data_IF_387074433157
#
_entry.id   IF_387074433157
#
_cell.length_a   1.000
_cell.length_b   1.000
_cell.length_c   1.000
_cell.angle_alpha   90.00
_cell.angle_beta   90.00
_cell.angle_gamma   90.00
#
_symmetry.space_group_name_H-M   'P 1'
#
loop_
_entity.id
_entity.type
_entity.pdbx_description
1 polymer ?
#
# COMPACT_ATOMS: atom_id res chain seq x y z
N UNK A 1 -19.47 11.77 -0.70
CA UNK A 1 -18.28 11.34 -1.31
C UNK A 1 -18.68 10.02 -2.19
N UNK A 2 -18.70 10.25 -3.51
CA UNK A 2 -19.64 9.52 -4.48
C UNK A 2 -18.81 8.03 -4.78
N UNK A 3 -19.79 7.15 -5.06
CA UNK A 3 -19.05 5.57 -5.45
C UNK A 3 -18.70 5.58 -6.36
N UNK A 4 -17.90 6.12 -7.39
CA UNK A 4 -17.18 6.18 -8.29
C UNK A 4 -15.56 6.70 -7.54
N UNK A 5 -15.19 7.12 -6.65
CA UNK A 5 -13.87 7.91 -5.91
C UNK A 5 -13.19 6.35 -5.00
N UNK A 6 -13.75 5.39 -5.03
CA UNK A 6 -13.51 4.10 -4.16
C UNK A 6 -13.13 3.08 -5.19
N UNK A 7 -13.71 3.12 -6.72
CA UNK A 7 -13.24 1.92 -7.31
C UNK A 7 -11.38 2.61 -8.07
N UNK A 8 -11.10 3.57 -7.47
CA UNK A 8 -9.26 4.00 -8.37
C UNK A 8 -8.69 3.57 -6.31
N UNK A 9 -9.42 3.13 -4.90
CA UNK A 9 -8.60 3.47 -4.19
C UNK A 9 -8.14 1.61 -3.45
N UNK A 10 -7.17 1.71 -3.12
CA UNK A 10 -6.34 0.57 -2.32
C UNK A 10 -5.79 0.37 -1.34
N UNK A 11 -5.80 -0.44 -0.16
CA UNK A 11 -5.13 -0.26 0.99
C UNK A 11 -4.37 -1.61 0.98
N UNK A 12 -3.05 -1.58 0.85
CA UNK A 12 -2.22 -2.70 1.49
C UNK A 12 -1.88 -2.88 2.83
N UNK A 13 -2.29 -3.96 3.33
CA UNK A 13 -1.72 -4.08 4.80
C UNK A 13 -0.53 -4.84 4.46
N UNK A 14 0.82 -4.65 5.43
CA UNK A 14 1.85 -5.15 5.91
C UNK A 14 3.16 -4.47 5.13
N UNK A 15 3.96 -3.36 5.72
CA UNK A 15 5.00 -3.52 5.07
C UNK A 15 6.56 -3.99 4.70
N UNK A 16 6.17 -4.88 4.70
CA UNK A 16 7.59 -5.71 3.92
C UNK A 16 7.85 -5.75 2.22
N UNK A 17 8.58 -6.56 1.73
CA UNK A 17 8.94 -6.19 0.42
C UNK A 17 7.84 -6.51 -0.52
N UNK A 18 7.05 -7.17 -0.37
CA UNK A 18 5.62 -7.98 -1.08
C UNK A 18 4.82 -6.56 -1.07
N UNK A 19 4.69 -6.04 0.50
CA UNK A 19 3.43 -5.26 0.03
C UNK A 19 3.95 -3.36 -0.27
N UNK A 20 5.06 -3.58 0.17
CA UNK A 20 6.03 -1.87 -0.40
C UNK A 20 5.65 -2.09 -2.14
N UNK A 21 5.61 -3.72 -2.71
CA UNK A 21 5.97 -3.58 -4.39
C UNK A 21 4.49 -3.40 -4.66
N UNK A 22 3.62 -4.17 -3.84
CA UNK A 22 2.26 -4.03 -4.16
C UNK A 22 1.92 -2.90 -4.21
N UNK A 23 2.18 -1.64 -3.44
CA UNK A 23 1.88 -0.74 -3.11
C UNK A 23 2.35 0.45 -4.21
N UNK A 24 3.42 0.23 -4.44
CA UNK A 24 4.04 0.69 -5.67
C UNK A 24 3.33 0.69 -7.13
N UNK A 25 3.42 -0.70 -7.26
CA UNK A 25 2.55 -0.83 -8.43
C UNK A 25 1.26 -0.48 -8.59
N UNK A 26 0.45 -0.54 -7.72
CA UNK A 26 -0.88 0.09 -7.86
C UNK A 26 -0.91 1.43 -7.68
N UNK A 27 0.08 1.87 -6.85
CA UNK A 27 0.32 3.42 -7.49
C UNK A 27 0.62 4.03 -8.55
N UNK A 28 1.62 3.18 -9.19
CA UNK A 28 2.05 3.33 -10.57
C UNK A 28 0.91 3.13 -11.87
N UNK A 29 -0.30 2.41 -11.36
CA UNK A 29 -1.12 2.47 -12.39
C UNK A 29 -2.13 3.23 -12.13
N UNK A 30 -1.76 4.16 -11.19
CA UNK A 30 -2.95 5.43 -10.79
C UNK A 30 -4.28 5.07 -9.77
N UNK A 31 -3.59 3.91 -9.26
CA UNK A 31 -4.65 3.92 -7.71
C UNK A 31 -4.33 4.58 -6.71
N UNK A 32 -5.06 5.30 -5.57
CA UNK A 32 -4.78 5.93 -4.70
C UNK A 32 -4.44 5.22 -3.68
N UNK A 33 -3.15 5.03 -3.08
CA UNK A 33 -3.14 3.82 -1.92
C UNK A 33 -2.71 4.19 -0.31
N UNK A 34 -3.28 3.29 -0.19
CA UNK A 34 -2.69 3.49 1.40
C UNK A 34 -1.87 2.14 1.82
N UNK A 35 -0.35 2.82 2.44
CA UNK A 35 -0.19 1.06 3.02
C UNK A 35 -0.18 1.47 5.06
N UNK A 36 -0.17 0.15 4.88
CA UNK A 36 -0.51 0.03 6.43
C UNK A 36 0.20 -0.74 7.00
N UNK A 37 1.55 -0.42 7.98
CA UNK A 37 2.48 -1.35 8.73
C UNK A 37 2.39 -1.19 9.76
N UNK A 38 2.33 -2.14 10.74
CA UNK A 38 2.00 -3.00 12.04
C UNK A 38 3.33 -2.36 13.39
N UNK A 39 4.51 -2.66 12.58
CA UNK A 39 6.35 -2.39 13.11
C UNK A 39 6.12 -0.49 12.99
N UNK A 40 6.92 0.14 13.33
CA UNK A 40 7.32 0.86 13.43
C UNK A 40 8.57 1.90 12.38
N UNK A 41 8.28 0.54 11.19
CA UNK A 41 9.83 0.66 10.60
C UNK A 41 9.06 -0.27 9.47
N UNK A 42 9.28 0.03 8.01
CA UNK A 42 9.13 -0.75 6.86
C UNK A 42 10.39 -1.55 6.59
N UNK A 43 9.91 -2.69 5.78
CA UNK A 43 10.70 -3.93 5.58
C UNK A 43 11.02 -5.10 5.99
N UNK A 44 9.69 -5.47 6.89
CA UNK A 44 8.68 -6.65 7.58
C UNK A 44 10.13 -7.38 7.88
N UNK A 45 10.16 -8.53 7.89
CA UNK A 45 11.43 -9.37 8.55
C UNK A 45 12.70 -8.64 8.36
N UNK A 46 12.93 -7.65 7.65
CA UNK A 46 14.54 -6.87 7.76
C UNK A 46 13.96 -5.39 7.65
N UNK A 47 13.88 -4.59 8.52
CA UNK A 47 13.70 -3.35 8.77
C UNK A 47 14.49 -2.76 8.14
N UNK A 48 14.05 -1.57 7.43
CA UNK A 48 14.74 -0.40 6.93
C UNK A 48 15.35 0.65 8.40
#
# INVERSE_FOLDING_TARGET
>A
MSHKDVKNTAIVVGGGPAGMQSALLLAGRGHKVVLVERAPALGGLFPL
#
